data_IF_231737634861
#
_entry.id   IF_231737634861
#
_cell.length_a   1.000
_cell.length_b   1.000
_cell.length_c   1.000
_cell.angle_alpha   90.00
_cell.angle_beta   90.00
_cell.angle_gamma   90.00
#
_symmetry.space_group_name_H-M   'P 1'
#
loop_
_entity.id
_entity.type
_entity.pdbx_description
1 polymer ?
#
# COMPACT_ATOMS: atom_id res chain seq x y z
N UNK A 1 32.94 35.71 16.88
CA UNK A 1 33.37 34.19 17.28
C UNK A 1 32.42 33.18 17.16
N UNK A 2 30.87 33.62 17.64
CA UNK A 2 29.91 32.99 17.49
C UNK A 2 29.28 32.17 15.61
N UNK A 3 29.16 33.31 15.15
CA UNK A 3 28.42 32.35 13.77
C UNK A 3 29.42 31.58 13.34
N UNK A 4 30.85 31.75 13.24
CA UNK A 4 31.94 30.83 12.87
C UNK A 4 31.82 29.48 13.39
N UNK A 5 31.53 29.38 14.66
CA UNK A 5 31.59 28.64 15.60
C UNK A 5 29.88 27.65 14.79
N UNK A 6 28.77 28.35 15.15
CA UNK A 6 27.32 27.84 14.87
C UNK A 6 27.78 27.25 13.02
N UNK A 7 28.89 27.89 12.12
CA UNK A 7 28.61 27.07 10.61
C UNK A 7 29.92 26.22 11.01
N UNK A 8 30.50 25.95 11.77
CA UNK A 8 31.44 25.07 12.03
C UNK A 8 31.00 23.90 12.82
N UNK A 9 29.98 23.95 13.53
CA UNK A 9 29.27 22.64 14.06
C UNK A 9 28.08 22.14 13.39
N UNK A 10 27.05 23.19 12.00
CA UNK A 10 26.21 22.55 11.30
C UNK A 10 27.16 21.94 10.39
N UNK A 11 28.18 21.57 10.16
CA UNK A 11 28.86 21.67 8.83
C UNK A 11 29.49 19.58 9.42
N UNK A 12 29.54 20.08 10.99
CA UNK A 12 30.03 18.88 11.37
C UNK A 12 28.56 17.84 11.34
N UNK A 13 27.54 18.48 12.04
CA UNK A 13 26.76 17.48 11.79
C UNK A 13 26.01 17.03 10.32
N UNK A 14 26.32 17.65 9.53
CA UNK A 14 25.64 17.60 7.99
C UNK A 14 26.72 16.34 7.71
N UNK A 15 27.82 16.57 7.66
CA UNK A 15 29.05 15.33 7.67
C UNK A 15 28.71 13.78 8.12
N UNK A 16 28.54 14.42 9.55
CA UNK A 16 27.80 13.21 10.43
C UNK A 16 26.49 12.18 9.81
N UNK A 17 25.66 13.10 9.27
CA UNK A 17 23.99 12.55 9.03
C UNK A 17 24.69 12.24 7.19
N UNK A 18 25.40 12.26 6.44
CA UNK A 18 25.75 12.13 5.83
C UNK A 18 26.39 10.70 5.59
N UNK A 19 27.50 10.53 6.29
CA UNK A 19 27.92 9.50 6.47
C UNK A 19 27.03 7.95 7.14
N UNK A 20 26.08 8.23 8.43
CA UNK A 20 25.53 7.86 9.07
C UNK A 20 24.15 7.12 7.25
N UNK A 21 23.93 8.46 6.51
CA UNK A 21 23.10 7.93 5.21
C UNK A 21 23.60 6.76 5.18
N UNK A 22 24.77 7.39 4.37
CA UNK A 22 25.66 6.41 3.52
C UNK A 22 25.68 4.91 4.06
N UNK A 23 26.19 4.62 5.50
CA UNK A 23 26.23 3.34 5.99
C UNK A 23 24.52 2.40 6.20
N UNK A 24 23.76 3.45 6.35
CA UNK A 24 21.98 3.13 6.32
C UNK A 24 21.92 2.45 5.26
N UNK A 25 21.77 3.15 3.74
CA UNK A 25 21.72 2.98 2.40
C UNK A 25 22.05 1.63 2.33
N UNK A 26 23.32 1.44 2.47
CA UNK A 26 24.32 -0.05 2.36
C UNK A 26 23.78 -0.89 3.04
N UNK A 27 23.01 -0.98 4.04
CA UNK A 27 22.56 -1.75 5.14
C UNK A 27 21.19 -2.37 4.57
N UNK A 28 20.27 -1.24 3.93
CA UNK A 28 18.90 -1.26 3.47
C UNK A 28 18.85 -0.49 2.08
N UNK A 29 19.65 -1.17 1.40
CA UNK A 29 19.34 -1.17 -0.49
C UNK A 29 17.68 -0.64 -0.45
N UNK A 30 17.81 0.33 -2.03
CA UNK A 30 16.65 0.04 -2.06
C UNK A 30 15.97 -1.61 -3.23
N UNK A 31 14.15 -1.59 -2.64
CA UNK A 31 13.75 -2.67 -3.38
C UNK A 31 12.44 -1.91 -4.54
N UNK A 32 12.19 -3.09 -4.66
CA UNK A 32 11.32 -2.85 -6.05
C UNK A 32 10.36 -2.72 -5.66
N UNK A 33 9.66 -3.20 -4.16
CA UNK A 33 8.20 -2.99 -3.86
C UNK A 33 8.36 -2.44 -2.20
N UNK A 34 7.36 -2.09 -1.48
CA UNK A 34 7.51 -1.71 -0.26
C UNK A 34 8.15 -0.64 0.33
N UNK A 35 8.07 -0.51 1.40
CA UNK A 35 8.54 1.05 1.93
C UNK A 35 9.92 1.27 1.44
N UNK A 36 10.98 0.36 1.04
CA UNK A 36 12.17 0.67 0.51
C UNK A 36 12.10 0.88 -0.48
N UNK A 37 10.86 1.17 -1.34
CA UNK A 37 11.29 1.47 -3.05
C UNK A 37 11.08 2.71 -3.22
N UNK A 38 11.89 2.88 -4.49
CA UNK A 38 12.24 4.53 -4.65
C UNK A 38 11.31 5.14 -4.90
N UNK A 39 11.40 6.37 -4.16
CA UNK A 39 10.05 6.95 -4.08
C UNK A 39 10.57 8.57 -5.37
N UNK A 40 10.05 9.11 -5.83
CA UNK A 40 9.90 10.21 -6.93
C UNK A 40 8.81 10.95 -6.66
N UNK A 41 9.20 12.22 -6.71
CA UNK A 41 7.88 13.46 -6.54
C UNK A 41 7.39 13.53 -8.10
N UNK A 42 6.41 13.69 -8.28
CA UNK A 42 5.89 13.62 -10.04
C UNK A 42 6.44 15.15 -10.73
N UNK A 43 6.66 15.78 -9.58
CA UNK A 43 6.70 17.45 -10.32
C UNK A 43 8.03 17.60 -9.94
N UNK A 44 8.96 18.78 -10.96
CA UNK A 44 10.12 19.05 -10.99
C UNK A 44 10.52 20.56 -10.10
N UNK A 45 11.54 20.51 -9.17
CA UNK A 45 11.72 21.82 -8.85
C UNK A 45 12.13 21.70 -7.37
N UNK A 46 12.61 22.45 -6.46
CA UNK A 46 13.06 22.41 -5.20
C UNK A 46 12.23 21.93 -4.50
N UNK A 47 10.88 22.14 -4.20
CA UNK A 47 10.03 21.15 -3.13
C UNK A 47 9.88 19.54 -3.54
N UNK A 48 10.21 19.30 -5.22
CA UNK A 48 10.37 17.91 -5.59
C UNK A 48 11.43 17.57 -5.02
N UNK A 49 12.52 17.86 -5.08
CA UNK A 49 14.02 17.34 -4.79
C UNK A 49 14.20 17.56 -3.20
N UNK A 50 13.85 18.10 -2.87
CA UNK A 50 13.59 18.45 -1.37
C UNK A 50 12.41 16.87 -0.73
N UNK A 51 11.42 16.62 -1.45
CA UNK A 51 10.39 15.82 -0.85
C UNK A 51 10.83 14.23 -0.80
N UNK A 52 11.85 14.39 -2.26
CA UNK A 52 13.08 13.07 -2.36
C UNK A 52 13.50 12.78 -1.88
N UNK A 53 14.31 13.64 -0.87
CA UNK A 53 15.78 13.44 -0.29
C UNK A 53 14.57 13.34 0.69
N UNK A 54 13.81 13.63 1.55
CA UNK A 54 13.26 13.12 2.39
C UNK A 54 13.16 12.05 2.62
N UNK A 55 12.10 11.59 1.61
CA UNK A 55 11.22 10.29 1.35
C UNK A 55 12.12 9.38 1.02
N UNK A 56 13.05 9.42 0.30
CA UNK A 56 14.29 8.27 0.01
C UNK A 56 15.43 8.39 1.16
N UNK A 57 15.39 8.80 2.52
CA UNK A 57 16.56 9.24 3.33
C UNK A 57 15.99 7.71 4.52
N UNK A 58 17.51 7.09 4.50
CA UNK A 58 17.36 5.85 5.02
C UNK A 58 17.36 6.40 7.12
N UNK A 59 18.38 7.53 7.23
CA UNK A 59 18.74 8.10 8.57
C UNK A 59 17.14 8.70 9.01
N UNK A 60 16.70 9.31 8.21
CA UNK A 60 15.59 10.16 8.62
C UNK A 60 13.83 8.98 8.92
N UNK A 61 14.06 7.61 8.44
CA UNK A 61 12.91 6.78 8.34
C UNK A 61 13.51 5.47 9.79
N UNK A 62 15.05 5.70 9.85
CA UNK A 62 15.42 5.63 10.87
C UNK A 62 15.29 5.99 12.55
N UNK A 63 15.56 7.19 12.77
CA UNK A 63 14.77 8.16 13.69
C UNK A 63 13.38 8.04 14.04
N UNK A 64 12.65 7.95 13.04
CA UNK A 64 11.47 8.43 13.06
C UNK A 64 10.84 6.85 13.26
N UNK A 65 11.25 5.55 13.16
CA UNK A 65 10.69 4.58 13.28
C UNK A 65 10.73 4.16 14.68
N UNK A 66 11.16 4.71 16.08
CA UNK A 66 10.72 4.39 17.13
C UNK A 66 9.51 4.93 17.64
N UNK A 67 8.70 6.08 16.86
CA UNK A 67 8.01 6.73 17.26
C UNK A 67 6.82 5.99 17.40
N UNK A 68 5.83 5.70 18.61
CA UNK A 68 4.43 4.82 17.96
C UNK A 68 3.82 5.63 16.59
N UNK A 69 2.99 4.14 16.43
CA UNK A 69 2.11 5.07 14.93
C UNK A 69 1.00 5.56 15.42
N UNK A 70 0.55 6.52 15.28
CA UNK A 70 -0.91 7.31 15.28
C UNK A 70 -1.71 6.42 15.00
N UNK A 71 -2.79 6.53 15.71
CA UNK A 71 -4.28 6.09 14.91
C UNK A 71 -4.48 6.73 14.19
N UNK A 72 -4.88 6.75 12.79
CA UNK A 72 -5.73 7.28 12.06
C UNK A 72 -7.12 7.19 11.62
N UNK A 73 -8.16 7.70 11.46
CA UNK A 73 -9.45 7.79 11.38
C UNK A 73 -9.82 8.02 9.71
N UNK A 74 -10.53 7.42 8.44
CA UNK A 74 -11.76 8.01 7.46
C UNK A 74 -12.89 7.90 7.57
N UNK A 75 -13.25 8.31 6.99
CA UNK A 75 -14.19 8.01 6.05
C UNK A 75 -14.42 7.81 4.84
N UNK A 76 -14.03 6.26 4.50
CA UNK A 76 -14.09 6.24 3.11
C UNK A 76 -15.17 6.09 2.11
N UNK A 77 -15.32 6.77 0.82
CA UNK A 77 -16.56 6.47 -0.09
C UNK A 77 -15.46 6.02 -1.61
N UNK A 78 -16.56 5.04 -1.99
CA UNK A 78 -16.84 4.90 -3.63
C UNK A 78 -15.10 4.05 -3.45
N UNK A 79 -15.07 3.19 -3.03
CA UNK A 79 -14.22 2.19 -3.25
C UNK A 79 -14.03 1.19 -4.33
N UNK A 80 -13.30 1.48 -5.33
CA UNK A 80 -13.14 0.52 -6.66
C UNK A 80 -12.20 -0.49 -6.67
N UNK A 81 -12.49 -2.16 -6.91
CA UNK A 81 -11.64 -2.83 -6.76
C UNK A 81 -11.33 -3.31 -7.86
N UNK A 82 -9.69 -3.50 -8.24
CA UNK A 82 -9.99 -4.49 -9.72
C UNK A 82 -8.42 -5.56 -8.85
N UNK A 83 -8.97 -6.85 -9.07
CA UNK A 83 -8.25 -8.29 -9.00
C UNK A 83 -7.68 -9.34 -9.60
N UNK A 84 -6.84 -9.26 -9.92
CA UNK A 84 -5.97 -10.41 -10.78
C UNK A 84 -5.78 -11.59 -10.27
N UNK A 85 -6.11 -12.42 -10.77
CA UNK A 85 -5.33 -13.91 -10.42
C UNK A 85 -4.12 -14.17 -11.37
N UNK A 86 -3.19 -14.40 -10.26
CA UNK A 86 -1.61 -14.05 -10.96
C UNK A 86 -1.04 -15.21 -10.66
N UNK A 87 0.09 -15.96 -11.62
CA UNK A 87 0.84 -16.65 -11.18
C UNK A 87 1.44 -16.98 -9.58
N UNK A 88 1.43 -17.97 -8.50
CA UNK A 88 2.14 -17.71 -7.70
C UNK A 88 3.80 -17.18 -7.61
N UNK A 89 4.55 -17.81 -8.10
CA UNK A 89 5.75 -17.24 -8.77
C UNK A 89 6.27 -15.95 -8.77
N UNK A 90 5.01 -15.30 -9.70
CA UNK A 90 5.21 -13.63 -9.91
C UNK A 90 4.69 -13.15 -8.34
N UNK A 91 3.79 -13.48 -7.96
CA UNK A 91 3.79 -12.90 -6.52
C UNK A 91 4.76 -12.67 -4.99
N UNK A 92 5.20 -14.05 -5.53
CA UNK A 92 6.34 -14.51 -4.57
C UNK A 92 7.61 -13.45 -4.77
N UNK A 93 8.20 -12.59 -5.50
CA UNK A 93 9.02 -11.86 -6.12
C UNK A 93 8.10 -10.53 -5.32
N UNK A 94 7.14 -10.34 -4.56
CA UNK A 94 6.74 -9.81 -3.88
C UNK A 94 6.73 -9.33 -2.35
N UNK A 95 6.67 -10.66 -1.79
CA UNK A 95 6.72 -11.05 -0.49
C UNK A 95 8.26 -10.91 0.44
N UNK A 96 7.44 -9.71 1.00
CA UNK A 96 9.11 -9.69 2.26
C UNK A 96 9.46 -10.75 2.49
N UNK A 97 10.80 -10.41 3.36
CA UNK A 97 11.48 -11.56 3.83
C UNK A 97 10.76 -11.50 4.97
N UNK A 98 10.63 -12.76 5.90
CA UNK A 98 9.93 -13.33 6.96
C UNK A 98 8.17 -13.32 6.79
N UNK A 99 7.81 -13.48 5.48
CA UNK A 99 6.32 -13.76 5.53
C UNK A 99 5.68 -14.62 4.17
N UNK A 100 4.99 -15.18 4.43
CA UNK A 100 4.91 -16.63 3.10
C UNK A 100 3.67 -15.59 2.03
N UNK A 101 3.35 -16.13 0.54
CA UNK A 101 2.56 -16.29 0.09
C UNK A 101 0.92 -16.84 0.53
N UNK A 102 -0.09 -16.29 0.50
CA UNK A 102 -1.58 -17.08 0.68
C UNK A 102 -1.39 -17.57 -0.96
N UNK A 103 -1.28 -18.97 -0.94
CA UNK A 103 -1.21 -19.36 -2.47
C UNK A 103 -2.40 -19.97 -2.43
N UNK A 104 -3.07 -20.41 -3.50
CA UNK A 104 -4.77 -20.12 -4.42
C UNK A 104 -4.71 -21.54 -5.41
N UNK A 105 -5.81 -21.93 -5.30
CA UNK A 105 -5.72 -23.54 -6.53
C UNK A 105 -5.01 -24.38 -5.77
N UNK A 106 -5.63 -25.65 -6.63
CA UNK A 106 -5.28 -27.17 -5.97
C UNK A 106 -3.82 -27.01 -6.08
N UNK A 107 -3.54 -26.84 -6.69
CA UNK A 107 -1.56 -27.22 -6.64
C UNK A 107 -0.52 -25.98 -6.04
N UNK A 108 -1.69 -24.89 -5.54
CA UNK A 108 -0.74 -23.44 -4.81
C UNK A 108 -0.53 -22.44 -6.16
N UNK A 109 -0.64 -22.99 -7.49
CA UNK A 109 -0.05 -22.04 -8.65
C UNK A 109 -0.73 -20.72 -8.69
N UNK A 110 -1.67 -20.54 -7.77
CA UNK A 110 -1.99 -19.20 -8.07
C UNK A 110 -2.25 -18.07 -7.18
N UNK A 111 -2.40 -16.35 -7.02
CA UNK A 111 -1.87 -15.92 -5.98
C UNK A 111 -2.92 -14.57 -6.32
N UNK A 112 -3.81 -14.32 -5.35
CA UNK A 112 -4.46 -13.10 -5.26
C UNK A 112 -4.00 -11.52 -5.72
N UNK A 113 -3.53 -10.63 -6.33
CA UNK A 113 -2.96 -9.41 -6.27
C UNK A 113 -4.11 -8.70 -6.53
N UNK A 114 -4.25 -7.16 -6.12
CA UNK A 114 -5.57 -6.25 -5.94
C UNK A 114 -5.07 -5.28 -5.55
N UNK A 115 -5.40 -4.21 -6.23
CA UNK A 115 -5.36 -2.89 -6.08
C UNK A 115 -6.96 -1.99 -5.94
N UNK A 116 -6.97 -1.22 -5.21
CA UNK A 116 -8.61 -0.58 -4.70
C UNK A 116 -7.93 1.16 -4.92
N UNK A 117 -8.96 1.79 -5.03
CA UNK A 117 -8.67 3.20 -5.41
C UNK A 117 -10.52 3.75 -4.68
N UNK A 118 -9.95 4.62 -3.51
CA UNK A 118 -11.15 5.54 -3.14
C UNK A 118 -10.59 6.72 -2.47
N UNK A 119 -11.95 7.03 -1.96
CA UNK A 119 -11.47 8.47 -1.40
C UNK A 119 -11.73 8.60 -0.34
N UNK A 120 -10.77 9.54 0.68
CA UNK A 120 -10.78 9.99 2.01
C UNK A 120 -11.73 10.30 2.44
N UNK A 121 -12.30 10.67 3.48
CA UNK A 121 -13.58 11.78 3.73
C UNK A 121 -12.25 11.86 5.51
N UNK A 122 -11.68 13.42 5.33
CA UNK A 122 -11.79 14.11 6.84
C UNK A 122 -10.32 13.04 7.03
N UNK A 123 -9.43 13.18 6.43
CA UNK A 123 -8.41 11.78 6.63
C UNK A 123 -7.36 12.60 7.35
N UNK A 124 -7.11 11.83 8.66
CA UNK A 124 -5.89 12.70 9.77
C UNK A 124 -6.41 11.73 11.01
N UNK A 125 -5.25 12.17 12.15
CA UNK A 125 -5.17 11.79 13.58
C UNK A 125 -6.44 11.44 13.84
N UNK A 126 -6.80 10.57 14.65
CA UNK A 126 -8.30 9.98 15.51
C UNK A 126 -8.35 10.68 16.33
N UNK A 127 -7.21 11.55 17.03
CA UNK A 127 -7.26 11.86 18.11
C UNK A 127 -7.61 13.45 17.82
N UNK A 128 -7.77 14.09 16.76
CA UNK A 128 -8.51 14.93 16.45
C UNK A 128 -9.77 15.03 16.02
N UNK A 129 -10.71 14.55 16.39
CA UNK A 129 -11.87 14.33 16.80
C UNK A 129 -12.54 14.99 15.53
N UNK A 130 -13.67 16.21 15.84
CA UNK A 130 -14.07 16.51 14.81
C UNK A 130 -13.49 17.66 14.14
N UNK A 131 -11.90 18.04 14.69
CA UNK A 131 -11.37 19.26 13.48
C UNK A 131 -10.42 18.35 12.41
N UNK A 132 -11.04 16.85 12.25
CA UNK A 132 -10.69 16.79 11.04
C UNK A 132 -11.57 16.99 9.49
N UNK A 133 -12.71 17.66 10.09
CA UNK A 133 -13.32 18.06 9.25
C UNK A 133 -12.28 18.95 8.60
N UNK A 134 -11.58 19.83 8.98
CA UNK A 134 -10.62 20.96 8.64
C UNK A 134 -9.31 20.05 7.63
N UNK A 135 -9.42 18.91 7.49
CA UNK A 135 -7.84 17.89 6.65
C UNK A 135 -8.64 17.35 5.66
N UNK A 136 -7.78 17.39 4.51
CA UNK A 136 -7.90 17.06 3.36
C UNK A 136 -8.24 15.96 2.72
N UNK A 137 -9.18 15.58 2.19
CA UNK A 137 -10.05 14.49 1.94
C UNK A 137 -9.31 14.04 0.19
N UNK A 138 -7.92 13.33 0.43
CA UNK A 138 -7.35 13.10 -1.14
C UNK A 138 -8.13 11.43 -1.47
N UNK A 139 -7.29 11.26 -2.77
CA UNK A 139 -8.32 10.34 -3.30
C UNK A 139 -6.51 9.11 -3.22
N UNK A 140 -7.03 7.86 -2.38
CA UNK A 140 -5.48 6.98 -2.43
C UNK A 140 -6.17 5.69 -3.15
N UNK A 141 -4.79 5.18 -3.78
CA UNK A 141 -4.88 3.57 -4.20
C UNK A 141 -4.16 2.86 -3.66
N UNK A 142 -4.52 1.60 -3.25
CA UNK A 142 -3.99 0.25 -2.62
C UNK A 142 -3.21 -0.56 -2.96
N UNK A 143 -2.19 -1.18 -3.13
CA UNK A 143 -1.71 -1.76 -3.93
C UNK A 143 -1.02 -3.76 -3.23
N UNK A 144 -2.02 -4.28 -3.21
CA UNK A 144 -1.44 -5.40 -2.14
C UNK A 144 -2.01 -7.01 -2.77
N UNK A 145 -0.97 -7.88 -1.86
CA UNK A 145 -1.17 -9.42 -1.70
C UNK A 145 -1.52 -9.63 -1.03
N UNK A 146 -1.82 -11.65 -0.74
CA UNK A 146 -2.49 -11.49 0.59
C UNK A 146 -1.25 -12.86 1.00
N UNK A 147 -0.67 -12.12 2.39
CA UNK A 147 0.46 -12.64 2.76
C UNK A 147 -0.05 -13.50 4.25
N UNK A 148 0.97 -14.54 4.29
CA UNK A 148 0.41 -15.63 6.13
C UNK A 148 1.96 -14.91 6.56
N UNK A 149 1.72 -14.70 7.73
CA UNK A 149 2.88 -15.02 8.82
C UNK A 149 3.18 -16.28 9.22
N UNK A 150 4.25 -17.18 8.77
CA UNK A 150 4.45 -18.79 9.06
C UNK A 150 4.75 -18.78 10.57
N UNK A 151 4.91 -17.77 11.43
CA UNK A 151 5.34 -18.24 12.87
C UNK A 151 4.02 -17.72 14.01
N UNK A 152 3.11 -17.05 13.40
CA UNK A 152 2.07 -16.96 14.15
C UNK A 152 0.96 -17.40 13.49
N UNK A 153 0.79 -17.61 12.20
CA UNK A 153 -0.40 -18.30 11.53
C UNK A 153 -1.14 -17.27 11.21
N UNK A 154 -0.97 -15.53 11.57
CA UNK A 154 -1.73 -14.68 11.11
C UNK A 154 -2.16 -14.30 9.53
N UNK A 155 -3.03 -14.26 9.00
CA UNK A 155 -2.86 -13.97 7.58
C UNK A 155 -3.27 -13.05 7.67
N UNK A 156 -2.96 -12.12 6.17
CA UNK A 156 -3.05 -10.78 6.32
C UNK A 156 -2.95 -10.51 4.84
N UNK A 157 -2.94 -9.02 4.70
CA UNK A 157 -2.53 -8.58 3.44
C UNK A 157 -1.00 -7.87 3.36
N UNK A 158 -0.58 -7.94 2.50
CA UNK A 158 0.89 -6.79 2.34
C UNK A 158 0.76 -5.94 0.90
N UNK A 159 0.63 -4.36 1.83
CA UNK A 159 0.85 -3.27 0.78
C UNK A 159 2.68 -3.49 0.13
N UNK A 160 2.18 -3.36 -1.62
CA UNK A 160 3.83 -3.76 -1.96
C UNK A 160 3.45 -2.41 -2.66
N UNK A 161 2.71 -1.65 -2.66
CA UNK A 161 2.96 -0.07 -3.05
C UNK A 161 1.45 0.68 -2.75
N UNK A 162 1.58 1.68 -2.41
CA UNK A 162 0.44 3.05 -2.10
C UNK A 162 0.59 3.97 -2.51
N UNK A 163 -0.63 4.52 -2.97
CA UNK A 163 -0.24 6.38 -3.56
C UNK A 163 -1.65 6.85 -3.47
N UNK A 164 -1.69 8.84 -2.78
CA UNK A 164 -2.58 9.24 -2.39
C UNK A 164 -1.98 10.70 -3.29
N UNK A 165 -2.98 11.64 -3.38
CA UNK A 165 -3.19 12.87 -4.32
C UNK A 165 -2.25 14.06 -3.05
N UNK A 166 -2.09 13.67 -1.85
CA UNK A 166 -1.40 14.73 -0.98
C UNK A 166 -0.01 14.40 -0.11
N UNK A 167 0.65 14.84 -1.31
CA UNK A 167 2.07 14.92 -0.44
C UNK A 167 2.70 15.29 0.87
N UNK A 168 1.97 16.04 1.70
CA UNK A 168 2.12 15.67 3.20
C UNK A 168 1.94 14.70 4.02
N UNK A 169 0.50 13.96 3.41
CA UNK A 169 0.70 13.06 4.19
C UNK A 169 0.70 11.61 3.19
N UNK A 170 1.71 11.61 2.20
CA UNK A 170 2.31 10.92 1.58
C UNK A 170 3.87 10.93 2.50
N UNK A 171 4.41 11.69 2.34
CA UNK A 171 5.66 11.55 3.31
C UNK A 171 5.67 11.47 4.93
N UNK A 172 4.40 11.77 6.06
CA UNK A 172 4.15 11.22 7.04
C UNK A 172 4.08 9.62 6.98
N UNK A 173 3.31 9.05 6.38
CA UNK A 173 2.75 7.96 6.17
C UNK A 173 4.28 7.22 5.67
N UNK A 174 4.74 7.54 5.01
CA UNK A 174 6.12 7.07 4.67
C UNK A 174 7.17 6.74 5.24
N UNK A 175 7.00 7.45 6.57
CA UNK A 175 8.34 8.07 7.24
C UNK A 175 8.24 7.13 8.46
N UNK A 176 6.93 7.09 8.97
CA UNK A 176 6.11 6.76 10.36
C UNK A 176 5.91 5.36 10.30
N UNK A 177 5.10 5.16 9.07
CA UNK A 177 4.41 3.61 9.16
C UNK A 177 5.17 2.75 8.42
N UNK A 178 5.11 1.44 8.89
CA UNK A 178 5.84 0.57 8.16
C UNK A 178 4.81 -0.13 7.39
N UNK A 179 3.61 -0.51 7.35
CA UNK A 179 2.84 -0.76 6.69
C UNK A 179 2.17 -0.19 5.46
N UNK A 180 3.02 1.50 5.20
CA UNK A 180 2.11 1.97 4.18
C UNK A 180 3.58 2.38 3.19
N UNK A 181 3.89 1.68 2.13
CA UNK A 181 4.85 2.38 1.63
C UNK A 181 4.26 3.57 0.49
N UNK A 182 3.85 4.48 1.27
CA UNK A 182 3.22 5.57 0.42
C UNK A 182 4.16 6.44 -0.67
N UNK A 183 3.53 6.85 -2.05
CA UNK A 183 3.66 7.49 -2.83
C UNK A 183 2.96 8.79 -2.99
N UNK A 184 2.90 9.45 -4.13
CA UNK A 184 2.50 10.63 -4.54
C UNK A 184 1.90 10.59 -5.96
N UNK A 185 0.65 10.68 -6.26
CA UNK A 185 0.34 10.70 -7.69
C UNK A 185 0.05 12.34 -8.01
N UNK A 186 0.37 12.65 -9.40
CA UNK A 186 0.24 14.05 -9.73
C UNK A 186 -0.78 14.23 -9.57
N UNK A 187 -2.21 13.03 -10.51
CA UNK A 187 -3.51 14.43 -10.46
C UNK A 187 -4.01 12.53 -10.32
N UNK A 188 -5.08 12.54 -9.38
CA UNK A 188 -6.24 11.12 -9.35
C UNK A 188 -7.50 12.06 -9.58
N UNK A 189 -8.23 10.89 -10.43
CA UNK A 189 -10.02 10.85 -10.83
C UNK A 189 -10.92 10.31 -10.12
N UNK A 190 -11.37 10.05 -9.88
CA UNK A 190 -12.34 9.19 -9.02
C UNK A 190 -13.82 9.74 -9.21
N UNK A 191 -14.55 9.60 -10.48
CA UNK A 191 -16.05 10.12 -10.67
C UNK A 191 -17.14 8.70 -11.23
N UNK A 192 -18.52 9.03 -10.26
CA UNK A 192 -19.56 7.76 -10.59
C UNK A 192 -20.26 8.80 -10.81
N UNK A 193 -21.01 8.01 -11.69
CA UNK A 193 -22.59 8.24 -12.35
C UNK A 193 -23.36 6.81 -11.80
N UNK A 194 -24.27 6.73 -12.41
CA UNK A 194 -25.55 5.84 -11.65
C UNK A 194 -25.20 4.12 -12.00
N UNK A 195 -24.63 4.29 -13.08
CA UNK A 195 -24.63 3.18 -13.59
C UNK A 195 -22.81 2.49 -14.13
N UNK A 196 -21.89 3.79 -14.23
CA UNK A 196 -20.48 3.81 -14.01
C UNK A 196 -19.93 4.54 -13.45
N UNK A 197 -18.44 3.94 -13.68
CA UNK A 197 -17.72 4.42 -12.55
C UNK A 197 -16.18 4.73 -13.34
N UNK A 198 -15.42 5.88 -13.34
CA UNK A 198 -14.24 6.13 -14.03
C UNK A 198 -13.07 6.46 -12.75
N UNK A 199 -12.27 5.54 -12.57
CA UNK A 199 -10.81 6.50 -12.10
C UNK A 199 -9.59 6.38 -13.19
N UNK A 200 -8.93 7.70 -12.82
CA UNK A 200 -7.88 7.67 -13.39
C UNK A 200 -6.56 8.52 -12.35
N UNK A 201 -5.44 7.70 -12.49
CA UNK A 201 -4.28 7.79 -11.94
C UNK A 201 -3.05 7.82 -12.97
N UNK A 202 -2.45 9.29 -12.73
CA UNK A 202 -1.97 9.92 -13.35
C UNK A 202 -0.50 10.21 -12.51
N UNK A 203 0.81 9.17 -12.08
CA UNK A 203 1.74 9.30 -11.08
C UNK A 203 2.54 10.49 -11.95
N UNK A 204 2.33 11.18 -13.27
CA UNK A 204 3.12 11.94 -14.00
C UNK A 204 4.40 11.32 -14.14
N UNK A 205 5.66 12.07 -13.05
CA UNK A 205 6.80 11.47 -13.23
C UNK A 205 7.70 10.87 -12.12
N UNK A 206 6.37 10.62 -11.36
CA UNK A 206 7.07 10.45 -9.75
C UNK A 206 6.79 8.30 -9.98
N UNK A 207 6.97 8.13 -8.89
CA UNK A 207 6.69 6.74 -8.81
C UNK A 207 6.18 5.60 -8.41
N UNK A 208 4.54 6.50 -8.29
CA UNK A 208 3.65 5.84 -7.95
C UNK A 208 2.95 5.15 -9.38
N UNK A 209 2.20 4.35 -8.93
CA UNK A 209 1.48 3.38 -9.77
C UNK A 209 0.55 3.94 -10.90
N UNK A 210 0.41 3.80 -12.38
CA UNK A 210 -0.97 4.34 -13.17
C UNK A 210 -2.26 3.33 -13.19
N UNK A 211 -3.49 4.02 -13.44
CA UNK A 211 -4.41 3.21 -13.71
C UNK A 211 -5.40 3.83 -14.64
N UNK A 212 -6.04 3.40 -15.36
CA UNK A 212 -7.38 4.06 -16.00
C UNK A 212 -8.61 3.01 -16.10
N UNK A 213 -9.59 2.89 -15.52
CA UNK A 213 -10.45 2.08 -15.26
C UNK A 213 -11.98 2.95 -15.41
N UNK A 214 -12.50 2.01 -16.69
CA UNK A 214 -14.12 2.47 -17.26
C UNK A 214 -14.71 1.47 -17.48
N UNK A 215 -15.79 1.61 -15.89
CA UNK A 215 -16.48 0.50 -15.53
C UNK A 215 -18.13 0.67 -15.28
N UNK A 216 -18.67 -0.15 -15.84
CA UNK A 216 -20.05 -0.17 -15.61
C UNK A 216 -20.93 -1.33 -14.25
N UNK A 217 -21.55 -0.96 -13.63
CA UNK A 217 -22.44 -1.68 -13.19
C UNK A 217 -22.59 -3.08 -13.82
N UNK A 218 -23.16 -4.30 -13.47
CA UNK A 218 -23.30 -5.53 -13.94
C UNK A 218 -23.51 -6.75 -12.97
N UNK A 219 -24.30 -7.68 -13.33
CA UNK A 219 -24.72 -8.78 -12.53
C UNK A 219 -23.47 -9.54 -12.39
N UNK A 220 -23.37 -10.40 -11.23
CA UNK A 220 -22.31 -11.04 -11.01
C UNK A 220 -21.67 -12.28 -11.89
N UNK A 221 -20.12 -11.96 -12.08
CA UNK A 221 -19.66 -12.73 -13.22
C UNK A 221 -19.71 -14.22 -12.86
N UNK A 222 -20.18 -15.23 -13.41
CA UNK A 222 -19.82 -16.68 -13.68
C UNK A 222 -18.01 -16.80 -13.76
N UNK A 223 -17.82 -17.50 -12.45
CA UNK A 223 -16.53 -17.76 -12.71
C UNK A 223 -15.93 -18.69 -13.51
N UNK A 224 -15.03 -18.81 -14.59
CA UNK A 224 -14.68 -19.68 -15.15
C UNK A 224 -12.83 -19.92 -14.92
N UNK A 225 -12.35 -20.95 -15.42
CA UNK A 225 -10.95 -21.74 -15.46
C UNK A 225 -10.45 -21.92 -14.02
N UNK A 226 -9.59 -20.80 -13.56
CA UNK A 226 -8.66 -20.79 -12.60
C UNK A 226 -9.56 -20.14 -11.48
N UNK A 227 -10.25 -18.69 -12.25
CA UNK A 227 -11.08 -18.24 -11.17
C UNK A 227 -11.55 -19.84 -10.46
N UNK A 228 -12.77 -19.94 -10.84
CA UNK A 228 -13.78 -21.12 -9.94
C UNK A 228 -12.89 -21.93 -9.43
N UNK A 229 -11.49 -22.70 -9.98
CA UNK A 229 -10.95 -23.73 -9.36
C UNK A 229 -10.63 -22.74 -7.63
N UNK A 230 -10.31 -21.52 -7.70
CA UNK A 230 -9.60 -20.98 -6.71
C UNK A 230 -10.75 -20.05 -5.70
N UNK A 231 -11.88 -20.24 -5.77
CA UNK A 231 -13.24 -19.63 -5.39
C UNK A 231 -14.09 -20.11 -5.35
N UNK A 232 -14.55 -20.88 -6.53
CA UNK A 232 -16.34 -21.49 -6.64
C UNK A 232 -16.56 -20.75 -7.63
N UNK A 233 -17.28 -19.52 -6.80
CA UNK A 233 -18.35 -18.39 -7.28
C UNK A 233 -17.62 -17.12 -7.08
N UNK A 234 -18.79 -16.31 -7.40
CA UNK A 234 -18.08 -14.70 -6.98
C UNK A 234 -18.82 -14.92 -5.72
N UNK A 235 -19.21 -15.23 -5.03
CA UNK A 235 -19.47 -15.11 -3.37
C UNK A 235 -18.30 -15.75 -2.38
N UNK A 236 -17.69 -16.67 -3.09
CA UNK A 236 -16.07 -17.27 -2.39
C UNK A 236 -15.11 -16.05 -3.22
N UNK A 237 -15.13 -15.61 -3.62
CA UNK A 237 -14.09 -14.36 -4.56
C UNK A 237 -14.07 -14.05 -3.52
N UNK A 238 -15.19 -12.95 -3.24
CA UNK A 238 -15.58 -11.46 -2.71
C UNK A 238 -15.28 -12.08 -1.21
N UNK A 239 -15.92 -13.12 -0.40
CA UNK A 239 -15.07 -14.12 0.83
C UNK A 239 -13.92 -14.00 1.15
N UNK A 240 -12.86 -13.91 0.05
CA UNK A 240 -11.47 -14.02 0.16
C UNK A 240 -11.06 -12.54 0.02
N UNK A 241 -11.54 -11.55 -0.53
CA UNK A 241 -10.73 -10.33 -1.48
C UNK A 241 -11.31 -9.59 -0.32
N UNK A 242 -12.32 -9.44 0.30
CA UNK A 242 -13.08 -8.27 0.77
C UNK A 242 -12.54 -8.31 2.51
N UNK A 243 -12.68 -9.14 3.46
CA UNK A 243 -12.05 -9.49 4.64
C UNK A 243 -10.62 -8.83 4.69
N UNK A 244 -9.94 -7.98 5.44
CA UNK A 244 -8.86 -7.70 5.58
C UNK A 244 -8.49 -6.77 6.30
N UNK A 245 -8.99 -8.07 7.57
CA UNK A 245 -8.72 -7.70 9.07
C UNK A 245 -7.05 -6.97 9.05
N UNK A 246 -6.19 -7.17 8.74
CA UNK A 246 -4.65 -7.35 8.77
C UNK A 246 -3.83 -6.61 7.79
N UNK A 247 -3.15 -5.88 7.82
CA UNK A 247 -1.74 -5.52 7.36
C UNK A 247 -0.77 -6.18 7.44
N UNK A 248 0.06 -7.00 7.04
CA UNK A 248 1.36 -7.60 7.40
C UNK A 248 2.42 -6.79 6.99
N UNK A 249 3.75 -6.49 7.62
CA UNK A 249 4.83 -5.71 7.18
C UNK A 249 5.93 -6.64 7.78
N UNK A 250 7.05 -6.42 7.06
CA UNK A 250 8.23 -6.82 7.90
C UNK A 250 9.51 -6.07 7.77
N UNK A 251 9.79 -6.27 8.93
CA UNK A 251 11.18 -5.18 9.78
C UNK A 251 12.36 -6.24 9.79
N UNK A 252 13.29 -6.68 8.98
CA UNK A 252 14.16 -8.09 8.73
C UNK A 252 15.16 -7.13 9.94
N UNK A 253 15.66 -5.53 9.88
CA UNK A 253 16.50 -5.29 10.76
C UNK A 253 16.40 -5.43 12.41
N UNK A 254 15.09 -5.09 12.72
CA UNK A 254 14.42 -5.00 13.65
C UNK A 254 14.16 -6.50 14.00
N UNK A 255 13.86 -7.60 13.10
CA UNK A 255 13.54 -9.08 13.84
C UNK A 255 12.38 -9.33 13.72
N UNK A 256 11.49 -8.48 13.29
CA UNK A 256 9.95 -7.77 13.38
C UNK A 256 8.93 -8.49 12.71
N UNK A 257 7.77 -8.90 12.33
CA UNK A 257 6.71 -8.48 11.81
C UNK A 257 5.53 -7.71 12.21
N UNK A 258 5.56 -6.39 11.82
CA UNK A 258 4.12 -5.30 12.21
C UNK A 258 3.28 -6.07 11.74
N UNK A 259 2.19 -6.19 12.76
CA UNK A 259 0.66 -6.52 12.36
C UNK A 259 -0.21 -5.10 12.81
N UNK A 260 -1.06 -4.20 11.59
CA UNK A 260 -1.99 -3.60 11.70
C UNK A 260 -3.19 -3.78 11.83
N UNK A 261 -4.31 -4.01 12.63
CA UNK A 261 -5.47 -4.38 12.50
C UNK A 261 -6.04 -3.21 11.81
N UNK A 262 -6.89 -4.05 10.64
CA UNK A 262 -7.81 -2.80 10.09
C UNK A 262 -9.43 -3.33 10.14
N UNK A 263 -10.26 -2.60 10.77
CA UNK A 263 -11.97 -2.70 10.65
C UNK A 263 -12.51 -2.12 9.59
N UNK A 264 -12.95 -2.51 8.84
CA UNK A 264 -13.31 -2.51 7.90
C UNK A 264 -14.86 -3.10 7.62
N UNK A 265 -15.24 -3.70 8.06
CA UNK A 265 -16.61 -4.35 8.58
C UNK A 265 -17.48 -4.48 7.16
N UNK A 266 -17.25 -5.04 6.40
CA UNK A 266 -17.43 -4.53 4.46
C UNK A 266 -18.52 -5.65 4.78
N UNK A 267 -20.06 -5.71 4.69
CA UNK A 267 -20.62 -6.37 4.24
C UNK A 267 -21.15 -6.97 2.79
N UNK A 268 -20.98 -8.20 2.54
CA UNK A 268 -20.26 -8.90 1.28
C UNK A 268 -21.19 -8.53 0.16
N UNK A 269 -22.66 -8.53 0.84
CA UNK A 269 -23.92 -7.75 0.00
C UNK A 269 -23.99 -6.50 -0.65
N UNK A 270 -23.22 -5.35 0.16
CA UNK A 270 -23.23 -4.35 -0.53
C UNK A 270 -22.10 -4.36 -2.07
N UNK A 271 -20.88 -5.31 -2.09
CA UNK A 271 -20.32 -5.47 -2.88
C UNK A 271 -20.99 -5.41 -4.44
N UNK A 272 -20.78 -4.10 -4.88
CA UNK A 272 -21.80 -3.98 -6.78
C UNK A 272 -20.72 -4.62 -7.31
N UNK A 273 -21.05 -5.22 -8.40
CA UNK A 273 -19.80 -6.32 -9.60
C UNK A 273 -19.97 -5.01 -10.24
N UNK A 274 -18.98 -4.90 -10.95
CA UNK A 274 -18.72 -4.29 -12.44
C UNK A 274 -18.31 -4.95 -13.49
N UNK A 275 -18.01 -4.54 -14.80
CA UNK A 275 -17.35 -4.96 -15.87
C UNK A 275 -16.61 -3.63 -16.91
N UNK A 276 -15.87 -3.61 -17.27
CA UNK A 276 -15.45 -2.84 -18.39
C UNK A 276 -13.87 -2.98 -18.53
N UNK A 277 -12.98 -1.81 -18.93
CA UNK A 277 -11.79 -1.80 -19.52
C UNK A 277 -11.34 -1.40 -18.08
N UNK A 278 -9.92 -1.88 -17.74
CA UNK A 278 -8.76 -2.05 -16.75
C UNK A 278 -7.74 -1.68 -17.81
N UNK A 279 -6.70 -0.26 -17.76
CA UNK A 279 -5.38 -0.24 -18.16
C UNK A 279 -4.21 0.23 -17.23
N UNK A 280 -3.28 -0.28 -17.02
CA UNK A 280 -2.34 0.19 -15.98
C UNK A 280 -1.16 -0.56 -16.48
N UNK A 281 -0.43 0.33 -16.67
CA UNK A 281 1.30 -0.26 -17.25
C UNK A 281 1.63 -0.99 -16.03
N UNK A 282 1.55 -0.03 -14.69
CA UNK A 282 1.59 -1.25 -13.60
C UNK A 282 1.51 -2.31 -13.16
N UNK A 283 0.58 -2.47 -13.28
CA UNK A 283 -1.02 -3.60 -13.16
C UNK A 283 -0.43 -5.02 -14.27
N UNK A 284 -0.18 -4.75 -15.39
CA UNK A 284 0.10 -5.57 -16.66
C UNK A 284 2.03 -5.85 -16.01
N UNK A 285 2.56 -5.19 -16.21
CA UNK A 285 4.03 -5.56 -14.98
C UNK A 285 3.93 -6.70 -14.36
N UNK A 286 2.88 -6.65 -13.14
CA UNK A 286 2.49 -7.64 -12.66
C UNK A 286 2.10 -8.80 -12.60
N UNK A 287 0.54 -8.65 -13.68
CA UNK A 287 -0.33 -9.92 -13.81
C UNK A 287 -0.15 -10.28 -15.60
N UNK A 288 0.73 -9.41 -16.39
CA UNK A 288 0.80 -10.24 -17.77
C UNK A 288 -0.13 -9.25 -18.16
N UNK A 289 0.22 -9.29 -20.00
CA UNK A 289 -0.61 -8.50 -20.77
C UNK A 289 -2.08 -9.15 -20.50
N UNK A 290 -2.07 -10.18 -20.70
CA UNK A 290 -3.37 -11.04 -21.18
C UNK A 290 -4.40 -11.08 -19.76
N UNK A 291 -3.85 -10.59 -18.88
CA UNK A 291 -4.75 -10.61 -17.45
C UNK A 291 -5.77 -10.09 -17.47
N UNK A 292 -6.97 -10.68 -16.73
CA UNK A 292 -8.10 -9.73 -17.03
C UNK A 292 -8.52 -9.47 -15.45
N UNK A 293 -9.03 -8.45 -15.27
CA UNK A 293 -9.41 -7.66 -13.41
C UNK A 293 -10.62 -8.80 -13.49
N UNK A 294 -11.31 -8.91 -12.45
CA UNK A 294 -12.51 -9.29 -11.54
C UNK A 294 -12.40 -7.65 -10.80
N UNK A 295 -13.41 -6.73 -11.15
CA UNK A 295 -13.87 -5.97 -10.43
C UNK A 295 -15.11 -5.87 -10.00
N UNK A 296 -15.33 -4.55 -8.69
CA UNK A 296 -16.35 -4.39 -8.23
C UNK A 296 -16.48 -3.17 -7.04
N UNK A 297 -17.43 -2.97 -6.60
CA UNK A 297 -17.54 -1.51 -6.18
C UNK A 297 -17.86 -1.75 -4.41
N UNK A 298 -17.41 -1.08 -3.93
CA UNK A 298 -18.33 -0.74 -2.79
C UNK A 298 -19.06 0.62 -2.12
N UNK A 299 -19.56 1.33 -1.78
CA UNK A 299 -20.03 2.66 -1.36
C UNK A 299 -19.43 3.34 -0.75
N UNK A 300 -19.67 2.67 0.51
CA UNK A 300 -18.62 3.43 1.71
C UNK A 300 -18.25 2.46 2.39
N UNK A 301 -17.10 2.80 3.37
CA UNK A 301 -16.61 2.31 4.55
C UNK A 301 -15.99 2.88 5.94
N UNK A 302 -16.31 2.56 6.89
CA UNK A 302 -16.28 3.31 8.15
C UNK A 302 -14.14 2.34 8.15
N UNK A 303 -13.40 3.29 7.88
CA UNK A 303 -12.20 2.85 8.18
C UNK A 303 -11.15 3.64 9.55
N UNK A 304 -10.75 2.55 10.14
CA UNK A 304 -10.15 2.25 11.25
C UNK A 304 -9.03 1.89 11.61
N UNK A 305 -7.53 2.69 11.50
CA UNK A 305 -6.70 2.04 11.58
C UNK A 305 -6.51 1.54 13.25
N UNK A 306 -6.54 0.27 13.87
CA UNK A 306 -6.18 0.34 14.91
C UNK A 306 -5.04 -0.07 15.41
N UNK A 307 -4.47 -0.47 16.49
CA UNK A 307 -3.35 -0.65 17.04
C UNK A 307 -2.25 -1.62 16.44
N UNK A 308 -0.93 -0.85 16.28
CA UNK A 308 0.01 -1.70 15.51
C UNK A 308 0.20 -2.71 16.80
N UNK A 309 0.75 -4.15 16.58
CA UNK A 309 1.23 -5.17 17.31
C UNK A 309 2.40 -6.27 16.25
N UNK A 310 3.58 -5.80 17.14
CA UNK A 310 5.41 -5.87 16.61
C UNK A 310 5.33 -7.56 17.39
N UNK A 311 5.65 -8.54 16.46
CA UNK A 311 5.42 -9.81 17.06
C UNK A 311 7.66 -9.91 16.48
N UNK A 312 7.86 -10.20 17.85
CA UNK A 312 9.37 -10.35 17.44
C UNK A 312 10.18 -11.70 16.87
N UNK A 313 11.05 -11.53 16.26
CA UNK A 313 11.07 -12.94 15.43
C UNK A 313 12.31 -13.52 16.57
N UNK A 314 12.82 -14.84 16.71
CA UNK A 314 13.68 -15.36 17.40
C UNK A 314 14.76 -15.47 16.62
N UNK A 315 16.52 -15.29 17.55
CA UNK A 315 17.60 -15.35 16.48
C UNK A 315 17.85 -16.36 16.29
N UNK A 316 17.59 -16.51 14.71
CA UNK A 316 18.14 -17.91 14.17
C UNK A 316 16.98 -18.38 12.92
N UNK A 317 16.10 -17.71 12.39
CA UNK A 317 14.99 -18.35 11.56
C UNK A 317 15.67 -17.03 10.53
N UNK A 318 16.69 -17.53 9.94
CA UNK A 318 17.32 -16.74 8.69
C UNK A 318 16.73 -18.10 7.51
N UNK A 319 15.73 -17.99 6.49
CA UNK A 319 15.74 -19.17 5.62
C UNK A 319 17.12 -18.77 5.17
N UNK A 320 17.85 -19.62 4.76
CA UNK A 320 19.00 -19.80 3.98
C UNK A 320 18.07 -20.89 3.31
N UNK A 321 17.79 -20.26 1.75
CA UNK A 321 17.06 -21.52 1.04
C UNK A 321 17.24 -20.32 0.01
#
# INVERSE_FOLDING_TARGET
>A
MTLALVAGTLAVLAGLAAVAEAVLRRARPFEAYGRLARWRHPWRGPLGWAANAIANSRLAAWLLEPLPELAMRSDITDVVYASYLIPASAAEAMVPPGLQLQRLGTDGAWALFTFLTYRHGHFGFAFLGPLRRLMPSPIQTNWRIHVVDPVTGHRGIYFITNALTSTPQALVARLVTEGMPMHVLATAELARDVDAIRVRLDPGRGSAPDAELDLRVTEPPVLEGAWAECFGDWHGFLAYCVPQDRALSSQPVRRRVSRQEIDLGIPLATCVPLAGAVRSRAATAIAGADARALCFYVPSVTFRFATEAHDRRPAGTSSDA
#
